data_IF_377695345346
#
_entry.id   IF_377695345346
#
_cell.length_a   1.000
_cell.length_b   1.000
_cell.length_c   1.000
_cell.angle_alpha   90.00
_cell.angle_beta   90.00
_cell.angle_gamma   90.00
#
_symmetry.space_group_name_H-M   'P 1'
#
loop_
_entity.id
_entity.type
_entity.pdbx_description
1 polymer ?
#
# COMPACT_ATOMS: atom_id res chain seq x y z
N UNK A 1 -52.17 -64.05 -3.56
CA UNK A 1 -50.56 -63.62 -3.75
C UNK A 1 -50.89 -62.35 -4.64
N UNK A 2 -50.64 -60.83 -4.62
CA UNK A 2 -50.50 -60.03 -5.04
C UNK A 2 -49.51 -59.36 -6.28
N UNK A 3 -49.32 -60.08 -7.51
CA UNK A 3 -48.54 -59.81 -8.70
C UNK A 3 -48.07 -58.56 -8.65
N UNK A 4 -46.75 -57.87 -8.28
CA UNK A 4 -45.70 -57.35 -8.54
C UNK A 4 -45.51 -56.66 -9.73
N UNK A 5 -46.27 -55.24 -10.43
CA UNK A 5 -46.14 -54.70 -11.27
C UNK A 5 -44.63 -54.00 -11.73
N UNK A 6 -43.99 -54.92 -12.47
CA UNK A 6 -42.82 -54.56 -13.37
C UNK A 6 -42.48 -53.13 -13.89
N UNK A 7 -41.64 -51.97 -13.79
CA UNK A 7 -41.66 -51.12 -14.37
C UNK A 7 -41.36 -50.99 -15.51
N UNK A 8 -42.06 -50.42 -16.34
CA UNK A 8 -41.63 -49.69 -18.10
C UNK A 8 -40.74 -49.42 -18.00
N UNK A 9 -40.07 -49.68 -19.71
CA UNK A 9 -39.24 -49.03 -20.22
C UNK A 9 -39.17 -47.58 -20.32
N UNK A 10 -39.93 -46.79 -20.53
CA UNK A 10 -40.62 -45.50 -20.69
C UNK A 10 -40.53 -44.97 -19.60
N UNK A 11 -40.70 -45.35 -18.09
CA UNK A 11 -40.71 -44.86 -16.78
C UNK A 11 -39.18 -44.99 -16.42
N UNK A 12 -38.46 -45.77 -16.57
CA UNK A 12 -36.86 -45.76 -16.28
C UNK A 12 -36.25 -44.60 -17.36
N UNK A 13 -36.48 -44.53 -18.43
CA UNK A 13 -36.24 -43.35 -19.15
C UNK A 13 -36.78 -42.01 -18.79
N UNK A 14 -38.03 -41.67 -18.35
CA UNK A 14 -38.36 -40.58 -18.18
C UNK A 14 -38.00 -40.20 -16.73
N UNK A 15 -37.67 -40.81 -15.84
CA UNK A 15 -36.89 -41.08 -14.81
C UNK A 15 -35.27 -40.42 -14.53
N UNK A 16 -35.13 -41.02 -15.55
CA UNK A 16 -33.70 -40.93 -15.96
C UNK A 16 -33.36 -39.51 -16.70
N UNK A 17 -34.16 -38.77 -17.37
CA UNK A 17 -34.11 -37.89 -18.45
C UNK A 17 -33.98 -36.67 -17.14
N UNK A 18 -35.50 -36.93 -16.19
CA UNK A 18 -35.29 -35.65 -14.95
C UNK A 18 -34.38 -35.81 -14.38
N UNK A 19 -33.81 -36.91 -13.55
CA UNK A 19 -32.60 -36.90 -13.12
C UNK A 19 -31.42 -35.97 -13.41
N UNK A 20 -30.70 -36.59 -14.95
CA UNK A 20 -30.06 -35.52 -15.89
C UNK A 20 -30.53 -34.14 -15.92
N UNK A 21 -32.03 -33.47 -15.81
CA UNK A 21 -32.05 -32.04 -16.17
C UNK A 21 -31.59 -31.63 -14.31
N UNK A 22 -31.89 -32.58 -13.82
CA UNK A 22 -31.75 -31.89 -12.26
C UNK A 22 -30.37 -31.85 -11.56
N UNK A 23 -29.55 -32.70 -11.93
CA UNK A 23 -27.91 -32.94 -12.28
C UNK A 23 -27.52 -31.38 -12.81
N UNK A 24 -27.91 -30.97 -13.65
CA UNK A 24 -27.50 -30.21 -15.04
C UNK A 24 -27.62 -28.95 -14.42
N UNK A 25 -29.50 -28.69 -13.46
CA UNK A 25 -29.41 -27.55 -12.52
C UNK A 25 -28.55 -27.25 -11.63
N UNK A 26 -28.41 -28.39 -11.33
CA UNK A 26 -27.17 -28.34 -9.55
C UNK A 26 -26.00 -28.20 -10.20
N UNK A 27 -25.26 -28.75 -10.83
CA UNK A 27 -24.03 -28.10 -11.50
C UNK A 27 -24.04 -27.08 -11.99
N UNK A 28 -24.70 -26.40 -12.25
CA UNK A 28 -25.32 -24.97 -13.22
C UNK A 28 -25.24 -23.83 -12.07
N UNK A 29 -25.71 -24.34 -10.78
CA UNK A 29 -25.77 -23.67 -9.15
C UNK A 29 -24.63 -23.71 -8.60
N UNK A 30 -23.78 -24.69 -8.71
CA UNK A 30 -22.44 -24.68 -8.16
C UNK A 30 -21.86 -24.15 -8.89
N UNK A 31 -21.30 -24.37 -10.13
CA UNK A 31 -20.06 -23.19 -11.05
C UNK A 31 -20.60 -21.80 -10.62
N UNK A 32 -21.91 -21.20 -10.66
CA UNK A 32 -22.33 -20.07 -10.24
C UNK A 32 -21.53 -19.51 -8.74
N UNK A 33 -21.60 -20.15 -7.67
CA UNK A 33 -21.47 -19.86 -6.23
C UNK A 33 -19.84 -20.16 -6.48
N UNK A 34 -19.19 -20.95 -7.33
CA UNK A 34 -17.61 -20.79 -7.50
C UNK A 34 -17.45 -19.71 -7.50
N UNK A 35 -17.62 -19.31 -8.95
CA UNK A 35 -17.78 -18.16 -9.56
C UNK A 35 -17.27 -16.93 -8.66
N UNK A 36 -18.58 -16.61 -8.08
CA UNK A 36 -19.14 -15.43 -7.34
C UNK A 36 -17.73 -15.89 -5.74
N UNK A 37 -18.05 -16.77 -5.48
CA UNK A 37 -16.94 -17.04 -4.15
C UNK A 37 -15.56 -16.33 -4.84
N UNK A 38 -14.98 -17.07 -6.19
CA UNK A 38 -13.46 -16.56 -6.33
C UNK A 38 -13.61 -15.06 -6.57
N UNK A 39 -14.62 -14.64 -7.25
CA UNK A 39 -14.53 -12.89 -7.39
C UNK A 39 -14.56 -12.25 -6.22
N UNK A 40 -15.49 -12.79 -4.96
CA UNK A 40 -15.20 -11.96 -3.94
C UNK A 40 -13.85 -12.18 -2.71
N UNK A 41 -13.52 -13.38 -3.33
CA UNK A 41 -12.20 -13.52 -2.15
C UNK A 41 -11.18 -12.57 -2.52
N UNK A 42 -10.88 -12.73 -3.91
CA UNK A 42 -9.92 -11.48 -5.48
C UNK A 42 -10.23 -10.40 -4.49
N UNK A 43 -11.30 -9.68 -5.02
CA UNK A 43 -11.88 -8.55 -4.16
C UNK A 43 -11.29 -8.21 -2.42
N UNK A 44 -11.60 -8.88 -1.94
CA UNK A 44 -11.33 -9.03 -0.56
C UNK A 44 -9.78 -9.34 -0.55
N UNK A 45 -9.00 -9.99 -0.63
CA UNK A 45 -7.75 -9.20 -0.80
C UNK A 45 -7.10 -8.22 -1.37
N UNK A 46 -7.53 -8.25 -1.81
CA UNK A 46 -7.25 -7.27 -3.27
C UNK A 46 -7.43 -5.70 -2.07
N UNK A 47 -8.55 -5.30 -1.31
CA UNK A 47 -9.06 -4.79 -0.14
C UNK A 47 -8.00 -4.36 0.62
N UNK A 48 -7.90 -5.80 1.44
CA UNK A 48 -6.80 -5.81 2.73
C UNK A 48 -5.32 -5.36 2.68
N UNK A 49 -4.61 -5.82 1.05
CA UNK A 49 -3.77 -5.39 0.68
C UNK A 49 -3.45 -3.91 0.91
N UNK A 50 -4.27 -3.31 -0.11
CA UNK A 50 -4.21 -1.65 -0.31
C UNK A 50 -4.66 -1.23 1.40
N UNK A 51 -5.15 -1.93 2.13
CA UNK A 51 -5.40 -1.22 3.73
C UNK A 51 -4.05 -1.27 4.70
N UNK A 52 -3.49 -2.21 4.48
CA UNK A 52 -2.04 -3.10 5.50
C UNK A 52 -1.61 -1.92 4.64
N UNK A 53 -1.27 -1.54 2.86
CA UNK A 53 0.14 -0.63 2.69
C UNK A 53 -0.40 0.63 3.43
N UNK A 54 -1.80 1.49 3.44
CA UNK A 54 -2.06 2.40 3.72
C UNK A 54 -1.70 2.43 5.04
N UNK A 55 -1.82 1.52 6.34
CA UNK A 55 -1.74 1.28 7.35
C UNK A 55 -0.20 1.19 8.05
N UNK A 56 1.10 1.11 6.67
CA UNK A 56 2.52 0.66 7.07
C UNK A 56 2.78 1.86 7.02
N UNK A 57 2.43 2.85 5.50
CA UNK A 57 2.39 4.02 5.31
C UNK A 57 2.42 4.94 6.74
N UNK A 58 1.25 5.26 7.55
CA UNK A 58 1.31 5.17 8.15
C UNK A 58 1.82 5.44 9.43
N UNK A 59 1.81 4.05 9.67
CA UNK A 59 2.75 3.57 10.46
C UNK A 59 4.85 4.65 10.01
N UNK A 60 4.67 4.02 8.87
CA UNK A 60 6.44 4.47 8.72
C UNK A 60 6.51 6.30 9.07
N UNK A 61 5.27 7.14 8.88
CA UNK A 61 4.73 8.42 9.26
C UNK A 61 4.88 9.24 10.75
N UNK A 62 4.09 7.59 11.32
CA UNK A 62 3.98 8.38 12.70
C UNK A 62 5.25 7.33 13.80
N UNK A 63 6.23 6.55 13.05
CA UNK A 63 7.84 6.60 13.55
C UNK A 63 8.93 7.77 12.74
N UNK A 64 8.60 8.12 12.10
CA UNK A 64 8.98 9.41 11.53
C UNK A 64 10.17 9.77 12.57
N UNK A 65 11.65 9.61 12.39
CA UNK A 65 12.63 9.98 13.56
C UNK A 65 13.28 11.50 12.67
N UNK A 66 13.66 12.49 13.33
CA UNK A 66 14.43 14.20 13.46
C UNK A 66 15.82 13.92 13.81
N UNK A 67 16.74 13.66 13.16
CA UNK A 67 17.75 13.65 13.58
C UNK A 67 18.82 14.70 13.33
N UNK A 68 19.82 15.24 13.42
CA UNK A 68 20.19 16.49 13.56
C UNK A 68 21.21 15.75 12.06
N UNK A 69 21.43 16.82 10.97
CA UNK A 69 22.10 16.51 9.70
C UNK A 69 21.62 15.49 8.93
N UNK A 70 20.51 14.97 9.11
CA UNK A 70 19.79 13.97 8.11
C UNK A 70 18.18 14.82 7.83
N UNK A 71 17.58 14.24 6.54
CA UNK A 71 16.51 14.69 6.54
C UNK A 71 15.75 13.96 7.00
N UNK A 72 14.35 13.89 7.98
CA UNK A 72 13.33 13.14 8.16
C UNK A 72 12.42 12.51 7.53
N UNK A 73 12.25 13.28 6.01
CA UNK A 73 11.10 13.47 5.13
C UNK A 73 11.71 14.17 4.30
N UNK A 74 11.74 13.13 2.75
CA UNK A 74 12.01 14.26 1.58
C UNK A 74 10.95 13.53 0.78
N UNK A 75 10.01 14.53 -0.10
CA UNK A 75 9.70 14.44 -1.51
C UNK A 75 10.45 14.51 -2.62
N UNK A 76 10.50 14.12 -3.95
CA UNK A 76 11.29 14.36 -4.84
C UNK A 76 10.02 14.36 -6.54
N UNK A 77 8.99 13.86 -5.94
CA UNK A 77 8.07 13.72 -7.33
C UNK A 77 7.93 12.33 -7.06
N UNK A 78 8.95 11.83 -7.33
CA UNK A 78 8.83 10.43 -7.35
C UNK A 78 9.31 9.02 -6.56
N UNK A 79 9.77 9.64 -5.51
CA UNK A 79 10.26 9.04 -4.44
C UNK A 79 10.08 9.67 -3.23
N UNK A 80 8.95 8.97 -1.78
CA UNK A 80 8.68 9.68 -0.83
C UNK A 80 10.05 8.71 0.20
N UNK A 81 10.80 9.41 0.56
CA UNK A 81 12.04 8.86 1.74
C UNK A 81 11.94 9.41 3.15
N UNK A 82 11.81 8.32 4.19
CA UNK A 82 11.52 8.78 5.62
C UNK A 82 12.81 8.06 6.34
N UNK A 83 13.25 8.59 7.18
CA UNK A 83 14.20 8.07 8.44
C UNK A 83 13.32 7.98 9.04
N UNK A 84 13.18 6.74 10.05
CA UNK A 84 12.05 6.44 10.88
C UNK A 84 13.10 5.55 12.17
N UNK A 85 12.91 5.28 13.14
CA UNK A 85 12.99 4.20 14.33
C UNK A 85 12.78 2.90 13.78
N UNK A 86 13.37 2.39 14.21
CA UNK A 86 13.18 0.97 14.01
C UNK A 86 12.05 0.56 14.98
N UNK A 87 10.77 -0.37 14.04
CA UNK A 87 9.34 -0.32 15.15
C UNK A 87 9.45 -1.16 16.39
N UNK A 88 10.46 -2.39 15.98
CA UNK A 88 10.19 -3.63 17.15
C UNK A 88 11.35 -3.46 18.30
N UNK A 89 12.62 -2.57 17.64
CA UNK A 89 13.56 -2.99 18.74
C UNK A 89 14.06 -1.16 18.58
N UNK A 90 13.59 -0.19 19.33
CA UNK A 90 14.40 1.44 19.49
C UNK A 90 15.92 1.17 19.45
N UNK A 91 16.52 -0.20 20.23
CA UNK A 91 18.39 0.04 20.38
C UNK A 91 18.48 -0.32 18.52
N UNK A 92 17.59 -1.02 18.06
CA UNK A 92 18.82 -1.58 16.74
C UNK A 92 18.87 -0.45 15.97
N UNK A 93 19.06 0.90 15.98
CA UNK A 93 18.85 2.05 15.21
C UNK A 93 18.21 2.61 14.53
N UNK A 94 18.13 3.19 13.21
CA UNK A 94 17.27 3.59 12.51
C UNK A 94 17.26 2.84 11.52
N UNK A 95 16.02 3.49 10.33
CA UNK A 95 15.68 2.76 9.05
C UNK A 95 15.67 4.14 8.29
N UNK A 96 15.84 3.61 7.18
CA UNK A 96 15.43 4.34 5.78
C UNK A 96 14.51 3.25 5.25
N UNK A 97 13.27 4.25 4.76
CA UNK A 97 12.09 3.57 3.60
C UNK A 97 11.54 4.44 2.59
N UNK A 98 11.38 3.83 1.88
CA UNK A 98 11.05 4.62 0.67
C UNK A 98 9.72 4.20 -0.10
N UNK A 99 9.03 4.92 -0.33
CA UNK A 99 7.68 4.76 -1.49
C UNK A 99 7.51 5.18 -2.52
N UNK A 100 7.46 4.69 -3.17
CA UNK A 100 7.33 4.75 -4.82
C UNK A 100 6.20 4.51 -5.45
N UNK A 101 5.93 4.83 -7.31
CA UNK A 101 5.43 4.76 -7.74
C UNK A 101 5.98 4.13 -9.32
N UNK A 102 6.16 2.35 -9.22
CA UNK A 102 6.81 2.16 -10.44
C UNK A 102 6.45 1.33 -11.41
N UNK A 103 6.07 0.77 -11.98
CA UNK A 103 5.05 0.35 -13.40
C UNK A 103 3.91 0.36 -13.38
N UNK A 104 3.31 1.46 -12.68
CA UNK A 104 1.80 0.89 -12.05
C UNK A 104 1.44 0.16 -11.00
N UNK A 105 2.85 -0.24 -10.00
CA UNK A 105 2.58 -0.38 -8.77
C UNK A 105 3.11 0.45 -7.65
N UNK A 106 2.24 0.14 -7.00
CA UNK A 106 2.60 1.10 -5.35
C UNK A 106 3.52 0.21 -4.69
N UNK A 107 4.96 0.87 -4.35
CA UNK A 107 5.81 -0.05 -3.45
C UNK A 107 5.89 0.41 -2.65
N UNK A 108 6.85 -0.39 -1.68
CA UNK A 108 7.20 -0.32 -0.39
C UNK A 108 8.93 -0.61 -0.39
N UNK A 109 10.18 -0.08 0.17
CA UNK A 109 10.72 -0.25 0.11
C UNK A 109 11.57 0.20 1.49
N UNK A 110 12.58 -0.91 2.37
CA UNK A 110 13.23 -0.58 3.58
C UNK A 110 14.67 -1.26 3.90
N UNK A 111 15.50 -0.10 4.33
CA UNK A 111 16.74 -0.73 4.77
C UNK A 111 16.76 -1.43 5.69
N UNK A 112 18.21 -2.25 6.12
CA UNK A 112 18.33 -2.78 7.53
C UNK A 112 18.28 -1.71 8.55
N UNK A 113 18.55 -2.05 9.83
CA UNK A 113 18.75 -1.41 10.81
C UNK A 113 20.06 -0.57 10.52
N UNK A 114 20.06 0.64 11.03
CA UNK A 114 21.45 1.39 10.84
C UNK A 114 21.81 2.11 11.70
N UNK A 115 23.15 1.87 12.06
CA UNK A 115 23.49 2.92 13.46
C UNK A 115 24.88 3.58 13.40
N UNK A 116 24.97 4.12 12.06
CA UNK A 116 26.02 4.68 11.54
C UNK A 116 25.90 5.96 10.40
N UNK A 117 26.01 6.99 10.72
CA UNK A 117 25.66 7.65 9.46
C UNK A 117 26.05 7.83 8.28
N UNK A 118 26.91 6.50 7.96
CA UNK A 118 28.07 6.55 6.58
C UNK A 118 26.68 5.32 5.96
N UNK A 119 26.27 4.65 6.86
CA UNK A 119 25.40 3.69 6.07
C UNK A 119 24.10 4.03 5.85
N UNK A 120 23.40 5.50 6.97
CA UNK A 120 22.17 6.29 6.60
C UNK A 120 22.36 6.38 4.90
N UNK A 121 23.98 7.22 5.15
CA UNK A 121 23.83 8.25 3.85
C UNK A 121 23.63 7.05 2.35
N UNK A 122 24.65 5.95 2.77
CA UNK A 122 24.16 4.70 1.65
C UNK A 122 22.80 4.73 1.44
N UNK A 123 22.15 3.78 2.63
CA UNK A 123 20.77 3.69 2.34
C UNK A 123 19.62 4.48 1.93
N UNK A 124 19.90 6.20 1.95
CA UNK A 124 19.30 7.16 1.67
C UNK A 124 19.65 7.27 0.13
N UNK A 125 20.72 7.20 -0.54
CA UNK A 125 20.48 6.88 -1.85
C UNK A 125 20.27 5.56 -2.98
N UNK A 126 20.54 4.40 -1.81
CA UNK A 126 20.22 3.21 -2.03
C UNK A 126 18.66 3.12 -2.26
N UNK A 127 17.79 4.06 -1.93
CA UNK A 127 16.27 4.33 -1.60
C UNK A 127 15.82 5.10 -3.00
N UNK A 128 16.88 5.98 -3.04
CA UNK A 128 16.66 6.90 -4.59
C UNK A 128 17.39 6.15 -5.87
N UNK A 129 18.05 5.51 -5.94
CA UNK A 129 18.39 4.44 -6.99
C UNK A 129 17.16 3.11 -6.99
N UNK A 130 17.00 2.63 -6.35
CA UNK A 130 15.87 1.65 -6.05
C UNK A 130 14.47 2.47 -7.10
N UNK A 131 14.28 3.63 -6.24
CA UNK A 131 12.91 4.21 -6.78
C UNK A 131 12.97 4.49 -8.60
N UNK A 132 14.49 4.98 -8.64
CA UNK A 132 14.47 4.89 -10.54
C UNK A 132 14.35 3.95 -11.35
N UNK A 133 14.81 2.65 -10.30
CA UNK A 133 14.95 1.24 -11.34
C UNK A 133 13.78 0.72 -10.62
N UNK A 134 13.06 0.98 -10.39
CA UNK A 134 11.68 0.47 -9.74
C UNK A 134 10.61 -0.15 -11.09
N UNK A 135 11.01 0.47 -11.84
CA UNK A 135 10.00 -0.09 -13.55
C UNK A 135 11.31 -1.68 -13.68
N UNK A 136 12.29 -2.19 -13.24
CA UNK A 136 12.66 -3.20 -13.66
C UNK A 136 12.66 -4.30 -12.94
N UNK A 137 11.90 -4.95 -12.97
CA UNK A 137 11.42 -6.37 -12.61
C UNK A 137 12.33 -7.60 -11.92
N UNK A 138 13.91 -6.98 -12.20
CA UNK A 138 15.10 -7.80 -11.40
C UNK A 138 15.71 -7.12 -10.22
N UNK A 139 15.17 -6.78 -10.00
CA UNK A 139 15.43 -6.04 -8.06
C UNK A 139 14.32 -6.49 -7.57
N UNK A 140 13.80 -7.61 -7.10
CA UNK A 140 13.02 -8.21 -6.16
C UNK A 140 14.57 -8.47 -5.29
N UNK A 141 14.79 -7.30 -3.98
CA UNK A 141 15.27 -7.84 -2.72
C UNK A 141 14.28 -7.99 -2.33
N UNK A 142 14.65 -8.67 -0.91
CA UNK A 142 14.24 -8.99 0.48
C UNK A 142 13.58 -7.68 1.02
N UNK A 143 14.03 -6.46 0.75
CA UNK A 143 13.64 -5.05 1.13
C UNK A 143 12.63 -4.33 0.41
N UNK A 144 11.84 -4.98 -0.32
CA UNK A 144 11.16 -4.36 -1.46
C UNK A 144 9.13 -5.08 -1.24
N UNK A 145 8.31 -4.33 -1.03
CA UNK A 145 7.11 -4.87 -1.00
C UNK A 145 5.95 -4.48 -1.80
N UNK A 146 5.39 -4.73 -2.52
CA UNK A 146 4.55 -4.68 -3.38
C UNK A 146 3.40 -4.49 -2.96
N UNK A 147 2.80 -3.39 -3.03
CA UNK A 147 1.43 -3.35 -2.07
C UNK A 147 0.35 -3.74 -3.09
N UNK A 148 0.25 -2.54 -4.28
CA UNK A 148 -1.13 -1.89 -4.83
C UNK A 148 -1.14 -1.47 -6.36
N UNK A 149 -1.97 -1.92 -7.03
CA UNK A 149 -1.65 -1.42 -8.37
C UNK A 149 -2.26 -0.27 -8.59
N UNK A 150 -1.72 0.86 -8.89
CA UNK A 150 -1.99 2.14 -9.16
C UNK A 150 -1.46 2.88 -10.20
N UNK A 151 -2.56 3.74 -10.76
CA UNK A 151 -2.35 4.50 -11.92
C UNK A 151 -1.45 6.25 -11.59
N UNK A 152 -1.84 6.54 -10.27
CA UNK A 152 -1.10 7.58 -9.86
C UNK A 152 -1.12 7.83 -8.62
N UNK A 153 -0.26 8.54 -7.94
CA UNK A 153 0.17 9.06 -6.87
C UNK A 153 0.17 10.21 -6.88
N UNK A 154 0.05 11.04 -5.17
CA UNK A 154 0.18 12.50 -5.17
C UNK A 154 0.46 12.60 -3.72
N UNK A 155 0.99 13.98 -3.42
CA UNK A 155 1.42 14.08 -1.87
C UNK A 155 1.01 15.68 -2.26
N UNK A 156 0.64 15.70 -0.82
CA UNK A 156 0.40 17.53 -0.53
C UNK A 156 1.07 17.30 0.85
N UNK A 157 1.29 18.64 1.02
CA UNK A 157 1.54 18.88 2.38
C UNK A 157 0.57 19.56 3.17
N UNK A 158 0.89 19.95 4.56
CA UNK A 158 -0.35 20.91 4.94
C UNK A 158 1.33 21.81 5.68
N UNK A 159 0.82 23.44 5.22
CA UNK A 159 1.21 24.10 6.10
C UNK A 159 0.80 25.14 6.02
N UNK A 160 0.71 26.08 7.64
CA UNK A 160 0.26 26.95 7.71
C UNK A 160 -1.42 27.66 7.38
N UNK A 161 -2.16 26.22 7.90
CA UNK A 161 -3.64 26.35 7.87
C UNK A 161 -3.90 25.61 6.28
N UNK A 162 -2.59 25.63 5.00
CA UNK A 162 -3.27 25.54 3.90
C UNK A 162 -2.64 23.83 3.10
N UNK A 163 -3.28 23.39 1.96
CA UNK A 163 -2.52 21.93 1.66
C UNK A 163 -1.71 22.68 0.23
N UNK A 164 -1.04 22.18 0.05
CA UNK A 164 -0.14 22.36 -1.10
C UNK A 164 0.46 21.57 -1.39
N UNK A 165 0.74 21.35 -3.49
CA UNK A 165 1.49 20.36 -3.55
C UNK A 165 2.68 20.58 -3.51
N UNK A 166 3.50 18.91 -2.87
CA UNK A 166 4.72 19.40 -1.91
C UNK A 166 5.50 19.17 -2.94
N UNK A 167 5.88 19.83 -4.59
CA UNK A 167 6.32 19.96 -5.03
C UNK A 167 6.56 21.48 -5.53
N UNK A 168 5.69 22.53 -5.24
CA UNK A 168 5.78 23.70 -5.12
C UNK A 168 6.76 24.31 -4.82
N UNK A 169 6.93 25.75 -5.87
CA UNK A 169 8.56 26.39 -5.57
C UNK A 169 8.16 27.32 -4.05
N UNK A 170 6.86 27.02 -3.70
CA UNK A 170 7.02 28.18 -2.26
C UNK A 170 7.45 27.04 -1.05
N UNK A 171 7.44 25.77 -0.88
CA UNK A 171 8.05 24.84 -0.49
C UNK A 171 9.64 24.65 -0.34
N UNK A 172 10.27 25.22 -1.50
CA UNK A 172 11.79 24.70 -1.73
C UNK A 172 12.26 26.12 -1.36
N UNK A 173 12.09 27.32 -0.90
CA UNK A 173 12.62 28.36 -1.11
C UNK A 173 13.03 28.50 0.42
N UNK A 174 12.63 27.80 1.57
CA UNK A 174 13.01 27.67 2.55
C UNK A 174 14.82 26.91 2.73
N UNK A 175 14.61 26.00 1.95
CA UNK A 175 15.75 24.98 1.85
C UNK A 175 17.39 25.97 2.21
N UNK A 176 17.22 27.48 1.62
CA UNK A 176 18.81 27.80 1.41
C UNK A 176 18.84 28.31 2.89
N UNK A 177 18.56 28.33 3.70
CA UNK A 177 19.00 28.63 5.28
C UNK A 177 19.58 28.27 5.94
N UNK A 178 21.03 28.06 5.57
CA UNK A 178 21.85 27.40 6.75
C UNK A 178 21.66 27.71 7.96
N UNK A 179 21.15 26.97 8.71
CA UNK A 179 20.93 26.90 10.18
C UNK A 179 19.84 26.89 10.59
N UNK A 180 18.40 26.79 10.15
CA UNK A 180 17.35 26.32 10.37
C UNK A 180 17.07 24.95 10.51
N UNK A 181 16.70 24.67 11.69
CA UNK A 181 16.71 23.03 12.39
C UNK A 181 15.67 22.51 11.44
N UNK A 182 15.66 21.33 11.01
CA UNK A 182 15.06 20.21 10.56
C UNK A 182 13.66 20.45 11.04
N UNK A 183 13.39 20.64 11.68
CA UNK A 183 11.70 20.54 12.62
C UNK A 183 11.10 21.58 11.87
N UNK A 184 11.86 22.79 11.22
CA UNK A 184 11.10 23.95 10.81
C UNK A 184 10.71 23.52 9.11
N UNK A 185 11.09 22.61 8.51
CA UNK A 185 11.03 22.07 7.19
C UNK A 185 9.55 21.15 6.93
N UNK A 186 9.27 20.48 8.44
CA UNK A 186 8.27 19.17 7.95
C UNK A 186 7.42 19.85 8.04
N UNK A 187 6.08 19.20 7.60
CA UNK A 187 4.72 19.59 7.17
C UNK A 187 3.98 18.97 8.39
N UNK A 188 3.18 19.92 8.90
CA UNK A 188 1.96 19.53 9.70
C UNK A 188 1.38 18.98 9.58
N UNK A 189 1.15 17.99 8.45
CA UNK A 189 0.01 17.33 7.85
C UNK A 189 0.66 16.60 6.41
N UNK A 190 0.58 15.40 6.05
CA UNK A 190 0.63 14.58 4.71
C UNK A 190 -1.07 14.13 3.94
N UNK A 191 -1.08 14.39 3.31
CA UNK A 191 -2.12 13.65 2.23
C UNK A 191 -1.39 13.18 1.07
N UNK A 192 -1.69 11.97 1.40
CA UNK A 192 -1.88 11.28 0.27
C UNK A 192 -3.01 10.68 -0.68
N UNK A 193 -3.09 10.92 -2.07
CA UNK A 193 -3.77 10.55 -2.79
C UNK A 193 -4.15 9.48 -3.67
N UNK A 194 -4.14 8.52 -3.84
CA UNK A 194 -3.76 7.24 -4.93
C UNK A 194 -5.14 7.37 -5.55
N UNK A 195 -4.48 7.52 -6.96
CA UNK A 195 -5.88 6.50 -8.11
C UNK A 195 -5.41 5.25 -8.94
N UNK A 196 -6.74 4.37 -8.12
CA UNK A 196 -6.16 2.75 -8.23
C UNK A 196 -6.39 2.30 -10.12
N UNK A 197 -5.61 1.46 -10.15
CA UNK A 197 -5.68 1.14 -11.49
C UNK A 197 -7.26 0.55 -11.90
N UNK A 198 -7.82 0.68 -13.08
CA UNK A 198 -8.95 0.52 -13.65
C UNK A 198 -8.74 -1.09 -13.56
N UNK A 199 -9.42 -1.77 -12.35
CA UNK A 199 -9.56 -3.33 -11.96
C UNK A 199 -11.10 -3.85 -11.63
N UNK A 200 -11.48 -4.71 -11.90
CA UNK A 200 -12.67 -5.08 -11.67
C UNK A 200 -12.84 -5.70 -9.60
N UNK A 201 -11.88 -6.01 -9.61
CA UNK A 201 -11.82 -5.68 -7.65
C UNK A 201 -11.63 -5.11 -6.99
N UNK A 202 -11.32 -3.67 -7.70
CA UNK A 202 -11.02 -2.28 -6.24
C UNK A 202 -10.75 -0.98 -7.81
N UNK A 203 -11.39 0.03 -7.80
CA UNK A 203 -11.07 0.99 -8.43
C UNK A 203 -11.28 2.34 -7.91
N UNK A 204 -10.88 3.68 -8.26
CA UNK A 204 -11.22 4.54 -7.75
C UNK A 204 -10.34 5.66 -6.99
N UNK A 205 -10.83 6.80 -6.52
CA UNK A 205 -9.79 7.30 -5.78
C UNK A 205 -9.87 7.00 -4.00
N UNK A 206 -8.31 6.72 -3.56
CA UNK A 206 -8.76 6.66 -2.10
C UNK A 206 -7.61 7.77 -1.96
N UNK A 207 -7.89 8.80 -0.57
CA UNK A 207 -7.39 9.27 0.14
C UNK A 207 -7.12 9.62 1.38
N UNK A 208 -6.37 9.65 1.92
CA UNK A 208 -5.63 9.07 3.63
C UNK A 208 -4.62 10.70 4.31
N UNK A 209 -5.00 11.49 4.45
CA UNK A 209 -4.67 12.15 5.61
C UNK A 209 -3.85 12.13 6.86
N UNK A 210 -2.68 11.85 7.06
CA UNK A 210 -1.66 12.16 8.39
C UNK A 210 -1.41 13.07 8.78
N UNK A 211 -1.72 13.82 10.00
CA UNK A 211 -1.27 14.87 10.77
C UNK A 211 -0.28 14.04 11.91
N UNK A 212 1.02 15.31 11.54
CA UNK A 212 1.96 15.28 12.50
C UNK A 212 1.52 15.10 14.41
N UNK A 213 1.73 14.19 14.68
CA UNK A 213 1.96 13.85 16.26
C UNK A 213 2.31 15.45 16.73
N UNK A 214 1.69 16.12 17.61
CA UNK A 214 2.39 17.09 18.46
C UNK A 214 2.06 16.94 19.58
N UNK A 215 3.10 16.45 20.28
CA UNK A 215 3.15 16.06 21.85
C UNK A 215 3.63 17.77 22.44
N UNK A 216 2.31 18.19 22.77
CA UNK A 216 2.35 19.49 23.77
C UNK A 216 2.71 18.87 25.07
N UNK A 217 3.76 19.19 25.56
CA UNK A 217 4.19 18.80 27.20
C UNK A 217 3.68 19.56 27.44
N UNK A 218 2.74 19.07 28.54
CA UNK A 218 1.76 19.37 29.40
C UNK A 218 2.60 20.25 30.51
N UNK A 219 3.12 21.73 30.41
CA UNK A 219 4.06 21.88 32.12
C UNK A 219 3.15 21.93 33.22
N UNK A 220 3.40 21.04 34.25
CA UNK A 220 3.56 20.54 35.44
C UNK A 220 4.02 22.05 36.38
#
# INVERSE_FOLDING_TARGET
MKASKGFTLIEVLVASAILALMALISWRGLDGMFKTQTALQTRSDATQNLQMGMAQWRTDLDNMLILQGTPALEWDGRVMRITRQHSQDPKAGVQVVAWTLGNGQWTRWQSEPLMQNDAWTQAWNQAQIWAESAGNLKANTAQEVVIHPVQTWQIYFHRDGAWTNALSSDVNTNSNTTGKSSLQNLPEGLRLVLELADRPEIQGKVTMDWVRPTFTAVKQ
#
